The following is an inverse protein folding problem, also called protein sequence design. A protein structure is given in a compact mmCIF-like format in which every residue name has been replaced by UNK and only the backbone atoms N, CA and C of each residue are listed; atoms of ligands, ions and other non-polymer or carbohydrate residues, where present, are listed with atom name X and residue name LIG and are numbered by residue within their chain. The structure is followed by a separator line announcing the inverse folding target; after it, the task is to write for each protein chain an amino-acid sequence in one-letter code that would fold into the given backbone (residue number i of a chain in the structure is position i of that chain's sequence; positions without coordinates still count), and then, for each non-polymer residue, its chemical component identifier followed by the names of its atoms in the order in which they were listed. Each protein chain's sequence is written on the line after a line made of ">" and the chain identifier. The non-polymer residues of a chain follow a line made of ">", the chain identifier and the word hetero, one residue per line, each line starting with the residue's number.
data_IF_888412871549
#
_entry.id   IF_888412871549
#
_cell.length_a   1.000
_cell.length_b   1.000
_cell.length_c   1.000
_cell.angle_alpha   90.00
_cell.angle_beta   90.00
_cell.angle_gamma   90.00
#
_symmetry.space_group_name_H-M   'P 1'
#
loop_
_entity.id
_entity.type
_entity.pdbx_description
1 polymer ?
#
# COMPACT_ATOMS: atom_id res chain seq x y z
N UNK A 1 56.69 -15.05 10.98
CA UNK A 1 55.52 -14.94 10.37
C UNK A 1 55.00 -16.31 10.24
N UNK A 2 53.99 -16.71 10.17
CA UNK A 2 52.96 -17.88 10.35
C UNK A 2 52.25 -17.76 9.23
N UNK A 3 52.87 -18.93 8.30
CA UNK A 3 52.35 -19.27 6.74
C UNK A 3 50.89 -19.33 6.50
N UNK A 4 50.70 -20.19 7.82
CA UNK A 4 49.30 -20.74 8.13
C UNK A 4 47.87 -19.13 8.13
N UNK A 5 49.14 -18.05 8.59
CA UNK A 5 47.67 -16.72 9.04
C UNK A 5 47.86 -15.75 7.45
N UNK A 6 49.18 -16.56 6.63
CA UNK A 6 48.84 -15.24 5.55
C UNK A 6 48.01 -16.21 4.42
N UNK A 7 48.50 -17.91 4.40
CA UNK A 7 47.26 -18.49 3.80
C UNK A 7 45.64 -18.08 4.09
N UNK A 8 45.63 -17.78 5.34
CA UNK A 8 44.06 -17.85 6.10
C UNK A 8 43.78 -16.35 5.57
N UNK A 9 45.12 -15.15 5.15
CA UNK A 9 44.57 -13.86 4.75
C UNK A 9 44.15 -13.66 3.28
N UNK A 10 44.88 -14.32 2.85
CA UNK A 10 45.03 -14.50 0.99
C UNK A 10 43.25 -15.63 0.97
N UNK A 11 42.87 -16.13 1.42
CA UNK A 11 42.04 -16.91 1.35
C UNK A 11 40.59 -15.72 1.47
N UNK A 12 40.32 -15.31 2.84
CA UNK A 12 39.73 -14.17 3.15
C UNK A 12 39.66 -12.91 2.27
N UNK A 13 41.02 -12.28 1.48
CA UNK A 13 41.18 -11.85 0.43
C UNK A 13 40.64 -11.80 -0.98
N UNK A 14 40.95 -13.26 -0.77
CA UNK A 14 40.50 -14.09 -2.50
C UNK A 14 39.10 -13.94 -2.47
N UNK A 15 38.21 -14.13 -1.38
CA UNK A 15 36.64 -14.41 -0.91
C UNK A 15 36.18 -12.93 -0.67
N UNK A 16 36.61 -12.14 -0.58
CA UNK A 16 36.55 -10.80 -0.39
C UNK A 16 36.54 -9.93 -2.03
N UNK A 17 37.72 -10.48 -2.71
CA UNK A 17 37.68 -10.49 -4.33
C UNK A 17 37.00 -10.92 -5.51
N UNK A 18 36.35 -12.02 -5.07
CA UNK A 18 35.52 -13.02 -5.74
C UNK A 18 33.71 -12.40 -5.07
N UNK A 19 33.94 -11.45 -3.85
CA UNK A 19 32.50 -10.83 -4.03
C UNK A 19 32.38 -9.56 -4.17
N UNK A 20 33.38 -9.00 -4.98
CA UNK A 20 33.46 -7.48 -5.72
C UNK A 20 33.16 -7.93 -7.53
N UNK A 21 33.70 -9.24 -7.47
CA UNK A 21 33.14 -9.74 -9.11
C UNK A 21 31.71 -10.36 -9.19
N UNK A 22 30.52 -9.93 -8.95
CA UNK A 22 29.39 -10.34 -9.27
C UNK A 22 28.55 -11.67 -9.84
N UNK A 23 29.22 -11.64 -8.42
CA UNK A 23 28.25 -13.43 -8.50
C UNK A 23 26.87 -13.35 -7.31
N UNK A 24 26.00 -13.74 -7.96
CA UNK A 24 24.76 -13.25 -7.87
C UNK A 24 24.09 -13.95 -6.57
N UNK A 25 24.56 -13.20 -5.13
CA UNK A 25 23.21 -13.69 -4.11
C UNK A 25 21.62 -13.86 -4.39
N UNK A 26 21.52 -14.84 -4.72
CA UNK A 26 20.52 -15.66 -5.56
C UNK A 26 18.93 -15.48 -4.88
N UNK A 27 18.36 -14.86 -4.46
CA UNK A 27 17.12 -14.37 -3.57
C UNK A 27 16.05 -15.38 -4.35
N UNK A 28 15.34 -16.20 -3.88
CA UNK A 28 14.04 -16.67 -4.47
C UNK A 28 12.97 -16.75 -3.41
N UNK A 29 12.72 -15.65 -2.47
CA UNK A 29 12.13 -15.40 -1.70
C UNK A 29 10.21 -15.61 -2.28
N UNK A 30 10.48 -14.64 -3.33
CA UNK A 30 9.25 -14.19 -4.39
C UNK A 30 8.46 -15.80 -4.66
N UNK A 31 9.61 -16.91 -5.25
CA UNK A 31 9.18 -18.07 -5.35
C UNK A 31 8.83 -18.96 -4.74
N UNK A 32 9.47 -18.96 -3.73
CA UNK A 32 9.23 -19.98 -2.06
C UNK A 32 7.70 -19.12 -1.72
N UNK A 33 7.34 -18.13 -1.64
CA UNK A 33 6.16 -17.70 -1.05
C UNK A 33 5.31 -18.16 -2.01
N UNK A 34 5.38 -17.60 -3.38
CA UNK A 34 3.88 -18.58 -4.18
C UNK A 34 3.68 -19.71 -3.79
N UNK A 35 4.75 -20.57 -4.53
CA UNK A 35 5.14 -22.30 -4.44
C UNK A 35 4.20 -22.62 -3.17
N UNK A 36 4.79 -22.18 -1.91
CA UNK A 36 3.94 -22.55 -0.58
C UNK A 36 2.82 -22.32 -0.57
N UNK A 37 2.31 -21.07 -0.49
CA UNK A 37 0.91 -20.79 -1.27
C UNK A 37 0.01 -21.40 -1.75
N UNK A 38 0.53 -21.94 -3.19
CA UNK A 38 -0.08 -22.90 -4.30
C UNK A 38 0.14 -24.25 -3.79
N UNK A 39 1.12 -24.54 -3.53
CA UNK A 39 0.94 -26.22 -2.24
C UNK A 39 -0.02 -26.28 -1.11
N UNK A 40 -0.98 -25.30 -0.51
CA UNK A 40 -1.46 -25.23 0.40
C UNK A 40 -2.63 -25.51 -0.12
N UNK A 41 -2.71 -25.71 -1.32
CA UNK A 41 -4.53 -25.80 -1.77
C UNK A 41 -5.36 -24.66 -1.22
N UNK A 42 -6.86 -25.06 -1.18
CA UNK A 42 -7.63 -23.74 -1.12
C UNK A 42 -7.95 -23.84 0.49
N UNK A 43 -7.34 -24.41 1.46
CA UNK A 43 -7.65 -23.85 2.90
C UNK A 43 -5.83 -23.58 3.28
N UNK A 44 -5.18 -22.80 2.76
CA UNK A 44 -4.09 -22.09 3.14
C UNK A 44 -4.01 -22.08 4.87
N UNK A 45 -3.33 -23.24 5.96
CA UNK A 45 -3.33 -22.92 7.14
C UNK A 45 -2.52 -21.52 7.49
N UNK A 46 -1.87 -21.02 6.06
CA UNK A 46 -1.27 -19.61 6.65
C UNK A 46 -0.77 -18.63 5.35
N UNK A 47 -1.17 -17.84 4.88
CA UNK A 47 -0.25 -16.84 3.65
C UNK A 47 0.57 -16.54 4.21
N UNK A 48 1.63 -16.85 3.29
CA UNK A 48 2.89 -16.46 3.25
C UNK A 48 3.89 -15.29 2.71
N UNK A 49 4.04 -14.72 2.89
CA UNK A 49 5.08 -13.28 2.42
C UNK A 49 6.00 -12.83 2.33
N UNK A 50 6.89 -12.39 1.35
CA UNK A 50 8.14 -11.92 1.39
C UNK A 50 8.56 -10.94 2.33
N UNK A 51 9.74 -11.22 3.44
CA UNK A 51 9.96 -10.09 4.32
C UNK A 51 11.59 -9.62 4.03
N UNK A 52 11.70 -8.47 4.14
CA UNK A 52 13.38 -7.83 4.11
C UNK A 52 14.36 -8.33 4.92
N UNK A 53 13.89 -7.61 6.49
CA UNK A 53 14.46 -7.81 7.17
C UNK A 53 15.31 -9.56 7.38
N UNK A 54 14.26 -10.62 7.53
CA UNK A 54 14.03 -12.06 6.91
C UNK A 54 14.99 -12.47 6.16
N UNK A 55 15.17 -12.03 4.85
CA UNK A 55 15.72 -12.53 4.25
C UNK A 55 17.47 -11.82 4.40
N UNK A 56 17.38 -10.54 4.88
CA UNK A 56 18.49 -9.60 5.42
C UNK A 56 19.48 -10.70 6.46
N UNK A 57 19.02 -11.06 7.62
CA UNK A 57 19.05 -12.10 8.61
C UNK A 57 19.56 -13.44 8.14
N UNK A 58 18.68 -14.16 7.37
CA UNK A 58 19.06 -15.14 7.13
C UNK A 58 20.52 -15.16 5.59
N UNK A 59 21.20 -14.43 5.06
CA UNK A 59 21.95 -13.98 4.39
C UNK A 59 23.35 -13.44 5.60
N UNK A 60 23.24 -13.09 6.44
CA UNK A 60 24.21 -13.05 7.14
C UNK A 60 24.38 -14.25 8.25
N UNK A 61 23.23 -14.76 8.96
CA UNK A 61 23.03 -16.06 9.01
C UNK A 61 24.41 -17.28 8.59
N UNK A 62 24.20 -17.18 7.19
CA UNK A 62 24.53 -18.36 5.93
C UNK A 62 26.03 -17.71 6.13
N UNK A 63 26.81 -16.53 6.42
CA UNK A 63 27.82 -16.14 6.67
C UNK A 63 28.76 -16.62 7.73
N UNK A 64 27.88 -16.93 8.78
CA UNK A 64 28.61 -17.10 10.19
C UNK A 64 28.62 -18.40 10.53
N UNK A 65 27.28 -19.08 10.03
CA UNK A 65 26.93 -20.58 10.37
C UNK A 65 27.48 -22.09 9.72
N UNK A 66 28.03 -22.75 10.53
CA UNK A 66 28.63 -24.09 9.76
C UNK A 66 27.70 -24.88 9.66
N UNK A 67 26.52 -25.36 10.34
CA UNK A 67 25.30 -25.90 10.58
C UNK A 67 24.17 -25.49 10.48
N UNK A 68 23.02 -26.06 10.35
CA UNK A 68 21.97 -25.88 10.22
C UNK A 68 21.26 -25.16 11.60
N UNK A 69 21.22 -25.98 12.75
CA UNK A 69 21.02 -24.89 13.85
C UNK A 69 21.80 -23.83 14.54
N UNK A 70 22.80 -23.62 13.76
CA UNK A 70 23.65 -22.35 14.26
C UNK A 70 23.02 -21.43 13.68
N UNK A 71 22.55 -21.83 12.52
CA UNK A 71 21.52 -21.01 11.05
C UNK A 71 21.06 -20.38 12.20
N UNK A 72 19.66 -20.87 12.31
CA UNK A 72 18.54 -20.79 13.51
C UNK A 72 18.95 -19.62 14.43
N UNK A 73 19.77 -20.23 15.33
CA UNK A 73 20.73 -19.36 16.44
C UNK A 73 21.25 -18.21 15.95
N UNK A 74 21.92 -17.92 15.00
CA UNK A 74 22.13 -16.50 13.93
C UNK A 74 21.02 -16.07 13.89
N UNK A 75 20.23 -16.16 13.78
CA UNK A 75 19.32 -15.43 12.86
C UNK A 75 18.22 -15.18 14.33
N UNK A 76 18.39 -15.99 15.36
CA UNK A 76 17.57 -15.38 16.64
C UNK A 76 18.44 -14.47 17.54
N UNK A 77 19.67 -14.38 17.24
CA UNK A 77 20.35 -13.61 17.75
C UNK A 77 20.62 -11.91 16.76
N UNK A 78 19.95 -11.87 15.57
CA UNK A 78 20.49 -10.94 14.95
C UNK A 78 19.57 -9.75 15.44
N UNK A 79 20.22 -8.51 15.58
CA UNK A 79 19.58 -6.90 16.03
C UNK A 79 18.35 -6.82 15.22
N UNK A 80 17.79 -7.00 13.74
CA UNK A 80 16.54 -6.86 12.76
C UNK A 80 15.69 -7.51 13.45
N UNK A 81 15.90 -8.78 13.66
CA UNK A 81 14.87 -9.89 14.19
C UNK A 81 14.57 -9.82 15.27
N UNK A 82 15.55 -8.98 16.51
CA UNK A 82 14.90 -9.38 17.84
C UNK A 82 13.59 -8.50 17.98
N UNK A 83 13.18 -7.47 17.38
CA UNK A 83 11.88 -6.86 17.36
C UNK A 83 10.78 -8.01 17.15
N UNK A 84 10.68 -8.64 15.76
CA UNK A 84 9.51 -9.89 15.24
C UNK A 84 9.93 -11.01 16.16
N UNK A 85 10.59 -11.09 16.54
CA UNK A 85 10.61 -12.18 17.99
C UNK A 85 10.37 -11.98 19.13
N UNK A 86 10.43 -10.98 19.68
CA UNK A 86 9.42 -10.37 20.51
C UNK A 86 7.99 -10.58 20.37
N UNK A 87 7.58 -10.51 19.01
CA UNK A 87 6.52 -10.14 18.69
C UNK A 87 5.34 -11.38 19.18
N UNK A 88 5.95 -12.90 19.60
CA UNK A 88 5.38 -14.22 19.89
C UNK A 88 5.85 -14.81 18.29
N UNK A 89 6.57 -14.54 17.32
CA UNK A 89 6.66 -15.60 15.93
C UNK A 89 7.46 -16.37 16.51
N UNK A 90 7.14 -17.93 15.90
CA UNK A 90 8.13 -18.99 15.70
C UNK A 90 9.15 -18.93 14.39
N UNK A 91 10.26 -19.21 14.44
CA UNK A 91 11.32 -19.04 13.79
C UNK A 91 11.70 -20.43 13.17
N UNK A 92 11.83 -21.21 12.16
CA UNK A 92 11.90 -22.41 11.19
C UNK A 92 13.01 -22.26 10.32
N UNK A 93 14.05 -23.20 9.96
CA UNK A 93 14.75 -23.11 8.92
C UNK A 93 14.85 -24.23 8.39
N UNK A 94 14.36 -24.14 7.09
CA UNK A 94 14.37 -25.46 5.65
C UNK A 94 15.47 -25.61 4.92
N UNK A 95 16.20 -26.93 4.63
CA UNK A 95 17.31 -26.56 3.42
C UNK A 95 16.72 -28.12 2.52
N UNK A 96 17.03 -27.45 1.36
CA UNK A 96 17.00 -28.68 0.25
C UNK A 96 18.54 -28.48 -0.40
N UNK A 97 18.87 -29.48 -2.04
CA UNK A 97 20.25 -29.69 -2.40
C UNK A 97 19.69 -28.75 -3.78
N UNK A 98 20.94 -27.97 -3.52
CA UNK A 98 21.46 -26.91 -4.71
C UNK A 98 21.52 -27.66 -6.24
N UNK A 99 21.43 -29.11 -6.46
CA UNK A 99 21.40 -29.55 -7.37
C UNK A 99 20.23 -29.29 -8.41
N UNK A 100 18.90 -29.48 -7.55
CA UNK A 100 17.47 -29.19 -7.97
C UNK A 100 17.47 -27.73 -8.75
N UNK A 101 16.46 -27.64 -9.41
CA UNK A 101 16.01 -26.51 -10.32
C UNK A 101 15.40 -25.30 -9.16
N UNK A 102 15.62 -23.92 -9.13
CA UNK A 102 14.46 -23.49 -8.13
C UNK A 102 13.13 -23.83 -7.67
N UNK A 103 12.63 -23.89 -8.94
CA UNK A 103 11.27 -24.44 -8.80
C UNK A 103 11.02 -25.56 -8.05
N UNK A 104 11.97 -26.91 -8.41
CA UNK A 104 11.54 -28.31 -7.71
C UNK A 104 12.24 -27.67 -6.16
N UNK A 105 12.88 -26.92 -6.14
CA UNK A 105 13.87 -26.97 -4.93
C UNK A 105 12.49 -25.86 -3.85
N UNK A 106 12.11 -25.25 -4.26
CA UNK A 106 10.71 -24.09 -3.74
C UNK A 106 9.50 -25.26 -3.10
N UNK A 107 9.17 -26.22 -4.25
CA UNK A 107 8.32 -26.95 -4.32
C UNK A 107 8.60 -28.17 -2.82
N UNK A 108 9.60 -28.95 -3.05
CA UNK A 108 10.24 -29.54 -1.73
C UNK A 108 10.12 -28.98 -0.53
N UNK A 109 10.69 -27.69 -0.17
CA UNK A 109 10.67 -26.90 0.89
C UNK A 109 9.37 -26.67 1.37
N UNK A 110 8.42 -25.99 0.15
CA UNK A 110 6.88 -26.27 0.48
C UNK A 110 6.59 -27.47 1.61
N UNK A 111 6.82 -28.42 0.76
CA UNK A 111 6.10 -30.02 1.09
C UNK A 111 6.60 -30.16 2.54
N UNK A 112 8.29 -29.62 2.57
CA UNK A 112 9.29 -29.72 4.62
C UNK A 112 8.13 -29.00 5.43
N UNK A 113 7.73 -27.57 4.82
CA UNK A 113 6.69 -27.02 5.68
C UNK A 113 5.53 -27.19 5.87
N UNK A 114 4.40 -28.09 5.22
CA UNK A 114 3.34 -28.48 5.40
C UNK A 114 3.13 -29.98 5.77
N UNK A 115 4.09 -30.43 6.06
CA UNK A 115 4.55 -31.42 6.83
C UNK A 115 4.87 -30.86 8.27
N UNK A 116 5.29 -30.07 8.72
CA UNK A 116 5.08 -30.09 9.70
C UNK A 116 4.68 -28.53 10.46
N UNK A 117 3.47 -28.05 9.33
CA UNK A 117 2.82 -27.09 9.68
C UNK A 117 1.27 -27.29 10.82
N UNK A 118 1.54 -27.60 11.83
CA UNK A 118 0.76 -28.01 13.19
C UNK A 118 -0.97 -27.18 13.29
N UNK A 119 -1.54 -26.89 11.85
CA UNK A 119 -2.75 -25.91 12.46
C UNK A 119 -2.62 -24.88 11.61
N UNK A 120 -3.91 -23.86 11.92
CA UNK A 120 -3.70 -22.31 11.92
C UNK A 120 -2.45 -21.58 11.96
N UNK A 121 -2.25 -20.23 11.41
CA UNK A 121 -1.27 -19.10 12.08
C UNK A 121 -2.04 -18.19 11.22
N UNK A 122 -1.80 -17.08 12.28
CA UNK A 122 -2.57 -15.39 11.24
C UNK A 122 -1.92 -14.98 10.35
N UNK A 123 0.06 -14.58 10.99
CA UNK A 123 1.01 -14.68 9.79
C UNK A 123 1.67 -15.13 9.30
N UNK A 124 2.43 -15.20 8.50
CA UNK A 124 3.82 -16.35 7.79
C UNK A 124 4.63 -15.43 7.06
N UNK A 125 5.63 -15.76 7.44
CA UNK A 125 6.94 -14.92 6.41
C UNK A 125 7.76 -15.67 5.70
N UNK A 126 8.47 -15.83 4.49
CA UNK A 126 9.00 -16.53 4.20
C UNK A 126 10.50 -15.83 3.43
N UNK A 127 11.18 -16.67 3.71
CA UNK A 127 12.72 -15.98 2.67
C UNK A 127 13.28 -16.94 2.08
N UNK A 128 13.85 -17.17 1.10
CA UNK A 128 14.69 -18.34 0.32
C UNK A 128 15.71 -17.94 -0.38
N UNK A 129 17.09 -18.35 -0.23
CA UNK A 129 18.22 -18.14 -0.55
C UNK A 129 19.12 -19.28 -1.05
N UNK A 130 19.78 -19.11 -2.05
CA UNK A 130 20.43 -19.87 -2.85
C UNK A 130 22.27 -19.79 -2.01
N UNK A 131 22.76 -20.64 -0.87
CA UNK A 131 24.53 -20.83 -0.39
C UNK A 131 24.94 -21.77 -1.05
N UNK A 132 26.41 -22.07 -0.33
CA UNK A 132 26.87 -23.54 -0.59
C UNK A 132 26.30 -24.39 -1.46
N UNK A 133 26.06 -24.22 -2.62
CA UNK A 133 25.45 -25.65 -3.56
C UNK A 133 23.89 -26.07 -2.98
N UNK A 134 23.36 -25.22 -1.81
CA UNK A 134 21.84 -25.36 -1.47
C UNK A 134 21.32 -24.37 -1.70
N UNK A 135 19.57 -24.68 -1.31
CA UNK A 135 19.14 -24.05 -0.97
C UNK A 135 18.74 -23.80 0.49
N UNK A 136 18.41 -22.70 0.98
CA UNK A 136 17.77 -22.29 2.41
C UNK A 136 16.90 -21.55 2.71
N UNK A 137 15.71 -21.74 3.39
CA UNK A 137 14.81 -21.10 3.44
C UNK A 137 14.04 -21.16 5.10
N UNK A 138 14.13 -19.85 5.33
CA UNK A 138 13.94 -19.15 7.00
C UNK A 138 12.25 -18.81 7.05
N UNK A 139 11.83 -19.36 8.24
CA UNK A 139 10.04 -19.43 8.38
C UNK A 139 9.76 -18.47 9.40
N UNK A 140 9.36 -17.45 9.49
CA UNK A 140 8.56 -17.14 11.09
C UNK A 140 6.78 -17.74 10.60
N UNK A 141 6.27 -18.16 11.66
CA UNK A 141 4.78 -18.16 11.81
C UNK A 141 4.39 -17.80 13.12
N UNK A 142 3.45 -17.30 12.92
CA UNK A 142 2.31 -16.36 14.20
C UNK A 142 1.13 -17.38 14.67
N UNK A 143 0.61 -17.16 15.99
CA UNK A 143 -0.59 -17.42 16.89
C UNK A 143 -0.74 -16.81 17.51
N UNK A 144 -2.16 -16.39 17.52
CA UNK A 144 -2.84 -15.61 18.92
C UNK A 144 -3.09 -16.55 19.78
N UNK A 145 -3.02 -16.02 21.56
CA UNK A 145 -3.32 -16.94 22.39
C UNK A 145 -4.99 -16.73 22.55
N UNK A 146 -5.80 -17.40 21.90
CA UNK A 146 -7.53 -17.51 22.42
C UNK A 146 -7.37 -18.05 24.18
N UNK A 147 -8.14 -17.58 25.37
CA UNK A 147 -7.58 -18.01 26.54
C UNK A 147 -7.98 -19.40 27.25
N UNK A 148 -7.75 -19.87 28.31
CA UNK A 148 -8.25 -21.19 28.95
C UNK A 148 -9.15 -20.62 29.31
N UNK A 149 -10.31 -21.25 28.67
CA UNK A 149 -11.56 -21.62 29.37
C UNK A 149 -12.24 -23.04 29.26
N UNK A 150 -12.16 -23.95 30.10
CA UNK A 150 -12.51 -24.70 29.99
C UNK A 150 -14.15 -25.10 29.91
N UNK A 151 -14.65 -25.63 28.95
CA UNK A 151 -15.73 -26.45 29.21
C UNK A 151 -15.85 -28.15 28.29
N UNK A 152 -15.81 -29.32 28.67
CA UNK A 152 -16.07 -30.48 28.43
C UNK A 152 -17.98 -30.83 28.16
N UNK A 153 -18.02 -30.57 26.78
CA UNK A 153 -18.72 -31.59 25.90
C UNK A 153 -18.51 -31.53 24.55
N UNK A 154 -18.50 -33.15 24.15
CA UNK A 154 -18.63 -33.45 23.13
C UNK A 154 -19.73 -33.01 21.98
N UNK A 155 -19.45 -32.29 21.18
CA UNK A 155 -20.01 -32.02 19.59
C UNK A 155 -19.28 -32.10 18.40
N UNK A 156 -18.60 -33.33 17.62
CA UNK A 156 -17.95 -33.37 16.72
C UNK A 156 -18.52 -31.90 15.27
N UNK A 157 -18.67 -31.02 15.56
CA UNK A 157 -19.02 -29.87 14.37
C UNK A 157 -17.49 -29.49 13.57
N UNK A 158 -16.91 -30.91 12.84
CA UNK A 158 -15.55 -30.34 11.58
C UNK A 158 -16.21 -29.26 10.97
N UNK A 159 -15.55 -28.13 10.98
CA UNK A 159 -15.82 -27.27 9.56
C UNK A 159 -14.20 -27.30 9.02
N UNK A 160 -14.36 -28.55 8.54
CA UNK A 160 -14.11 -28.90 6.68
C UNK A 160 -13.02 -28.52 6.04
N UNK A 161 -12.00 -28.77 5.34
CA UNK A 161 -10.50 -28.01 4.69
C UNK A 161 -10.14 -27.48 3.04
N UNK A 162 -11.32 -27.22 2.28
CA UNK A 162 -11.48 -26.02 1.40
C UNK A 162 -12.12 -24.66 1.42
N UNK A 163 -11.87 -23.43 2.05
CA UNK A 163 -12.21 -22.37 2.34
C UNK A 163 -11.53 -21.33 1.90
N UNK A 164 -11.37 -19.58 1.95
CA UNK A 164 -10.17 -19.19 1.54
C UNK A 164 -9.91 -18.91 3.05
N UNK A 165 -8.77 -17.91 3.14
CA UNK A 165 -9.10 -16.86 4.03
C UNK A 165 -10.28 -16.14 4.15
N UNK A 166 -10.92 -16.24 4.44
CA UNK A 166 -12.06 -15.67 4.69
C UNK A 166 -11.59 -14.16 5.67
N UNK A 167 -11.88 -13.08 5.21
CA UNK A 167 -12.00 -12.33 5.82
C UNK A 167 -13.79 -12.61 6.48
N UNK A 168 -13.83 -12.94 7.76
CA UNK A 168 -15.15 -13.78 7.99
C UNK A 168 -16.44 -12.60 7.34
N UNK A 169 -15.85 -11.25 7.16
CA UNK A 169 -16.64 -10.37 7.02
C UNK A 169 -15.76 -9.76 5.73
N UNK A 170 -16.02 -9.64 4.37
CA UNK A 170 -15.00 -9.67 3.39
C UNK A 170 -15.39 -7.69 3.66
N UNK A 171 -16.88 -7.43 4.04
CA UNK A 171 -16.65 -5.81 4.26
C UNK A 171 -17.10 -6.11 5.26
N UNK A 172 -17.13 -4.91 6.22
CA UNK A 172 -17.43 -4.65 7.77
C UNK A 172 -17.43 -3.51 7.56
N UNK A 173 -19.16 -3.35 8.01
CA UNK A 173 -19.66 -2.00 8.53
C UNK A 173 -19.34 -1.80 10.85
N UNK A 174 -18.62 -1.00 10.95
CA UNK A 174 -18.56 -0.46 12.44
C UNK A 174 -19.42 0.65 12.70
N UNK A 175 -20.88 0.33 12.92
CA UNK A 175 -21.55 1.28 13.26
C UNK A 175 -21.14 2.19 14.45
N UNK A 176 -20.58 2.16 15.31
CA UNK A 176 -19.83 2.70 16.62
C UNK A 176 -19.10 4.07 15.94
N UNK A 177 -18.18 3.62 14.66
CA UNK A 177 -17.31 4.74 14.24
C UNK A 177 -17.58 5.50 12.76
N UNK A 178 -18.67 4.46 12.52
CA UNK A 178 -19.15 4.73 11.03
C UNK A 178 -18.19 4.14 9.68
N UNK A 179 -17.43 3.57 10.40
CA UNK A 179 -16.31 3.11 9.26
C UNK A 179 -17.14 2.10 8.57
N UNK A 180 -16.54 1.75 7.04
CA UNK A 180 -16.69 1.06 6.07
C UNK A 180 -15.51 0.25 5.22
N UNK A 181 -15.35 -0.83 6.15
CA UNK A 181 -13.89 -1.38 6.20
C UNK A 181 -13.90 -2.74 4.15
N UNK A 182 -13.10 -2.37 3.54
CA UNK A 182 -13.23 -4.15 2.57
C UNK A 182 -11.68 -4.42 2.93
N UNK A 183 -11.84 -5.87 3.50
CA UNK A 183 -10.58 -6.39 3.71
C UNK A 183 -9.87 -7.11 2.69
N UNK A 184 -8.37 -6.95 3.09
CA UNK A 184 -7.63 -7.96 2.56
C UNK A 184 -8.16 -9.26 1.99
N UNK A 185 -7.92 -9.71 1.19
CA UNK A 185 -8.23 -10.79 0.27
C UNK A 185 -9.45 -10.68 0.31
N UNK A 186 -10.47 -10.19 0.49
CA UNK A 186 -12.01 -10.18 -0.01
C UNK A 186 -12.14 -10.18 -1.75
N UNK A 187 -11.43 -9.86 -2.22
CA UNK A 187 -11.32 -10.00 -3.71
C UNK A 187 -11.82 -11.68 -3.83
N UNK A 188 -11.20 -12.76 -3.04
CA UNK A 188 -11.49 -14.18 -3.64
C UNK A 188 -13.11 -14.43 -3.14
N UNK A 189 -13.63 -13.12 -2.75
CA UNK A 189 -15.36 -13.34 -2.66
C UNK A 189 -16.19 -12.25 -3.22
N UNK A 190 -15.81 -11.19 -2.90
CA UNK A 190 -16.07 -10.77 -4.22
C UNK A 190 -15.78 -9.90 -5.32
N UNK A 191 -14.94 -10.95 -6.35
CA UNK A 191 -14.46 -10.42 -7.44
C UNK A 191 -13.84 -8.49 -6.95
N UNK A 192 -13.00 -8.51 -8.64
CA UNK A 192 -12.80 -6.86 -8.93
C UNK A 192 -14.22 -6.27 -9.55
N UNK A 193 -14.69 -5.22 -8.52
CA UNK A 193 -15.79 -4.38 -7.98
C UNK A 193 -15.11 -2.96 -8.11
N UNK A 194 -15.86 -1.77 -8.52
CA UNK A 194 -16.09 -0.24 -8.35
C UNK A 194 -17.15 -0.43 -7.32
N UNK A 195 -16.58 0.75 -6.53
CA UNK A 195 -17.71 1.39 -5.42
C UNK A 195 -18.17 2.55 -6.02
N UNK A 196 -19.20 3.01 -6.09
CA UNK A 196 -20.52 3.33 -6.72
C UNK A 196 -21.76 3.91 -5.18
N UNK A 197 -22.69 4.98 -5.49
CA UNK A 197 -24.05 4.46 -4.90
C UNK A 197 -25.37 4.18 -4.47
N UNK A 198 -24.93 2.91 -5.83
CA UNK A 198 -25.48 1.99 -5.68
C UNK A 198 -24.58 0.70 -4.87
N UNK A 199 -23.72 0.81 -4.29
CA UNK A 199 -23.17 -0.38 -3.19
C UNK A 199 -23.79 -0.19 -1.89
N UNK A 200 -24.59 -0.76 -1.93
CA UNK A 200 -25.36 -1.61 -1.02
C UNK A 200 -24.38 -2.21 0.22
N UNK A 201 -24.51 -2.01 1.43
CA UNK A 201 -23.77 -3.34 2.26
C UNK A 201 -24.11 -4.84 1.81
N UNK A 202 -25.42 -5.09 1.64
CA UNK A 202 -25.89 -6.30 1.05
C UNK A 202 -24.91 -6.60 -0.45
N UNK A 203 -25.23 -5.85 -1.43
CA UNK A 203 -24.24 -6.03 -2.81
C UNK A 203 -22.40 -6.16 -2.38
N UNK A 204 -22.03 -5.49 -1.38
CA UNK A 204 -21.00 -5.88 -1.15
C UNK A 204 -21.21 -6.89 0.24
N UNK A 205 -22.08 -7.97 0.46
CA UNK A 205 -21.60 -8.87 1.43
C UNK A 205 -21.14 -8.29 2.46
N UNK A 206 -21.10 -7.45 3.10
CA UNK A 206 -21.08 -6.61 4.12
C UNK A 206 -21.52 -6.97 5.53
N UNK A 207 -21.09 -7.05 6.56
CA UNK A 207 -21.42 -7.51 7.74
C UNK A 207 -21.28 -6.59 9.29
N UNK A 208 -22.22 -6.51 10.08
CA UNK A 208 -22.07 -5.36 10.97
C UNK A 208 -20.48 -5.88 12.20
N UNK A 209 -19.69 -5.15 12.70
CA UNK A 209 -18.85 -5.05 13.53
C UNK A 209 -19.23 -5.06 14.92
N UNK A 210 -20.45 -4.66 15.30
CA UNK A 210 -20.59 -5.26 16.53
C UNK A 210 -21.88 -6.17 17.10
N UNK A 211 -20.94 -7.08 17.87
CA UNK A 211 -22.28 -8.01 18.85
C UNK A 211 -22.64 -9.07 18.18
N UNK A 212 -22.33 -10.45 18.36
CA UNK A 212 -23.50 -11.33 18.14
C UNK A 212 -24.56 -10.57 18.61
N UNK A 213 -25.66 -11.66 18.05
CA UNK A 213 -26.75 -11.69 18.36
C UNK A 213 -27.82 -10.60 17.64
N UNK A 214 -26.89 -9.55 16.88
CA UNK A 214 -27.79 -8.87 16.03
C UNK A 214 -28.24 -9.06 14.24
N UNK A 215 -29.09 -8.99 14.07
CA UNK A 215 -29.53 -8.95 12.20
C UNK A 215 -29.04 -7.44 11.82
N UNK A 216 -28.04 -7.85 10.96
CA UNK A 216 -27.85 -6.28 10.11
C UNK A 216 -29.17 -6.10 9.52
N UNK A 217 -29.48 -4.96 9.69
CA UNK A 217 -30.99 -4.31 8.86
C UNK A 217 -29.75 -3.36 7.78
N UNK A 218 -29.83 -3.96 6.53
CA UNK A 218 -28.83 -2.90 5.51
C UNK A 218 -30.16 -1.69 5.44
N UNK A 219 -31.24 -1.95 5.05
CA UNK A 219 -32.29 -0.73 4.90
C UNK A 219 -32.01 0.75 5.39
N UNK A 220 -31.13 0.96 6.41
CA UNK A 220 -30.69 2.19 7.03
C UNK A 220 -29.54 2.27 6.88
N UNK A 221 -28.71 1.63 5.68
CA UNK A 221 -27.16 2.12 5.44
C UNK A 221 -27.39 2.86 3.96
N UNK A 222 -26.36 4.16 4.17
CA UNK A 222 -25.75 4.85 2.93
C UNK A 222 -24.39 5.27 2.81
N UNK A 223 -24.19 4.79 1.43
CA UNK A 223 -22.39 5.39 1.56
C UNK A 223 -22.63 6.99 2.24
N UNK A 224 -23.27 7.80 2.34
CA UNK A 224 -23.77 9.36 2.94
C UNK A 224 -23.41 9.02 4.26
N UNK A 225 -23.64 7.68 4.94
CA UNK A 225 -23.16 7.78 6.59
C UNK A 225 -22.12 7.34 6.72
N UNK A 226 -21.04 7.08 6.17
CA UNK A 226 -19.92 6.49 5.98
C UNK A 226 -18.93 7.61 6.08
N UNK A 227 -18.16 7.44 7.78
CA UNK A 227 -17.36 8.93 7.86
C UNK A 227 -15.54 8.56 7.70
N UNK A 228 -15.78 7.05 7.35
CA UNK A 228 -14.40 6.87 7.49
C UNK A 228 -14.53 5.55 6.66
N UNK A 229 -13.91 5.85 5.38
CA UNK A 229 -13.71 4.38 3.99
C UNK A 229 -11.66 4.15 4.30
N UNK A 230 -12.64 2.78 4.32
CA UNK A 230 -10.76 2.02 4.52
C UNK A 230 -11.30 0.90 3.29
N UNK A 231 -10.24 0.81 2.57
CA UNK A 231 -10.04 -0.43 1.78
C UNK A 231 -8.20 -0.77 1.42
N UNK A 232 -7.97 -1.80 2.12
CA UNK A 232 -7.10 -2.47 2.30
C UNK A 232 -6.58 -3.15 1.10
N UNK A 233 -5.37 -3.62 0.32
CA UNK A 233 -4.79 -3.92 -0.69
C UNK A 233 -5.26 -5.21 -0.99
N UNK A 234 -5.46 -5.85 -2.09
CA UNK A 234 -6.42 -6.85 -2.49
C UNK A 234 -7.66 -7.37 -2.17
N UNK A 235 -8.47 -6.08 -1.66
CA UNK A 235 -9.76 -6.20 -1.15
C UNK A 235 -10.78 -6.85 -2.31
N UNK A 236 -10.46 -6.48 -3.63
CA UNK A 236 -11.14 -6.54 -4.66
C UNK A 236 -11.52 -4.81 -5.17
N UNK A 237 -12.20 -4.22 -4.49
CA UNK A 237 -12.28 -2.34 -4.82
C UNK A 237 -10.76 -2.24 -5.79
N UNK A 238 -11.13 -2.38 -7.08
CA UNK A 238 -9.72 -2.02 -7.86
C UNK A 238 -10.45 -0.27 -8.56
N UNK A 239 -11.39 0.59 -8.17
CA UNK A 239 -11.88 1.45 -8.41
C UNK A 239 -12.92 1.94 -7.72
N UNK A 240 -12.61 3.69 -7.44
CA UNK A 240 -14.30 4.56 -6.69
C UNK A 240 -14.60 4.61 -8.35
N UNK A 241 -16.32 4.42 -8.49
CA UNK A 241 -16.67 5.09 -9.81
C UNK A 241 -17.01 7.04 -9.65
N UNK A 242 -16.94 6.95 -11.40
CA UNK A 242 -17.22 8.52 -11.33
C UNK A 242 -18.67 9.28 -11.12
N UNK A 243 -18.48 10.52 -11.17
CA UNK A 243 -19.78 11.39 -10.05
C UNK A 243 -21.00 11.42 -11.67
N UNK A 244 -20.63 10.98 -12.75
CA UNK A 244 -21.48 12.05 -13.75
C UNK A 244 -21.96 10.62 -14.74
N UNK A 245 -22.89 9.57 -14.75
CA UNK A 245 -23.78 8.79 -16.03
C UNK A 245 -23.49 10.27 -16.84
N UNK A 246 -22.94 9.94 -17.75
CA UNK A 246 -22.42 10.73 -19.07
C UNK A 246 -24.24 9.81 -20.27
N UNK A 247 -25.06 8.84 -19.54
CA UNK A 247 -26.43 8.36 -20.10
C UNK A 247 -27.34 9.35 -19.36
N UNK A 248 -27.39 9.81 -18.43
CA UNK A 248 -28.67 10.03 -18.27
C UNK A 248 -29.15 11.36 -18.15
N UNK A 249 -29.92 11.67 -18.81
CA UNK A 249 -30.33 12.88 -19.63
C UNK A 249 -30.60 13.59 -18.82
N UNK A 250 -30.66 13.56 -17.41
CA UNK A 250 -31.31 14.45 -16.17
C UNK A 250 -30.16 15.17 -15.64
N UNK A 251 -29.03 14.56 -15.30
CA UNK A 251 -27.52 14.88 -14.76
C UNK A 251 -27.66 14.93 -13.17
N UNK A 252 -27.99 13.25 -13.22
CA UNK A 252 -28.46 12.92 -11.61
C UNK A 252 -27.27 12.75 -11.16
N UNK A 253 -26.42 13.27 -9.96
CA UNK A 253 -25.69 12.81 -9.58
C UNK A 253 -25.62 11.26 -8.65
N UNK A 254 -24.75 10.94 -8.98
CA UNK A 254 -24.99 8.90 -9.08
C UNK A 254 -23.01 9.13 -8.72
N UNK A 255 -22.76 9.15 -7.87
CA UNK A 255 -21.30 9.23 -7.28
C UNK A 255 -21.18 8.78 -6.03
N UNK A 256 -20.36 7.77 -6.18
CA UNK A 256 -19.93 7.00 -4.37
C UNK A 256 -19.86 7.76 -2.99
N UNK A 257 -19.37 8.82 -3.68
CA UNK A 257 -19.52 9.59 -2.04
C UNK A 257 -19.40 11.61 -1.99
N UNK A 258 -20.04 11.80 -3.81
CA UNK A 258 -19.88 12.99 -3.67
C UNK A 258 -20.52 14.27 -2.62
N UNK A 259 -20.52 15.03 -2.20
CA UNK A 259 -21.06 15.86 -1.34
C UNK A 259 -21.77 14.87 0.10
N UNK A 260 -20.59 14.04 0.48
CA UNK A 260 -20.81 13.26 1.74
C UNK A 260 -20.40 14.20 2.68
N UNK A 261 -21.88 14.19 3.96
CA UNK A 261 -21.77 15.53 4.69
C UNK A 261 -20.91 15.11 6.01
N UNK A 262 -20.61 13.60 6.06
CA UNK A 262 -20.02 13.86 7.24
C UNK A 262 -18.41 12.54 6.65
N UNK A 263 -18.29 12.16 5.93
CA UNK A 263 -16.57 11.63 5.23
C UNK A 263 -16.05 12.34 5.78
N UNK A 264 -14.75 11.63 6.59
CA UNK A 264 -13.90 12.35 7.38
C UNK A 264 -12.20 11.72 6.66
N UNK A 265 -12.30 10.41 6.40
CA UNK A 265 -11.04 10.24 6.17
C UNK A 265 -11.15 8.78 5.03
N UNK A 266 -10.08 8.97 3.77
CA UNK A 266 -10.37 8.13 2.72
C UNK A 266 -8.92 6.75 2.79
N UNK A 267 -8.94 6.30 2.99
CA UNK A 267 -7.78 5.01 3.17
C UNK A 267 -8.50 4.46 2.03
N UNK A 268 -7.21 4.31 0.65
CA UNK A 268 -7.40 3.42 -0.67
C UNK A 268 -6.36 2.49 -0.69
N UNK A 269 -5.89 1.17 -0.62
CA UNK A 269 -4.65 0.40 -1.01
C UNK A 269 -5.06 -0.39 -2.35
N UNK A 270 -4.19 -0.38 -3.49
CA UNK A 270 -4.66 -1.60 -4.37
C UNK A 270 -5.41 -0.86 -5.23
N UNK A 271 -5.79 0.18 -5.44
CA UNK A 271 -7.00 1.18 -6.62
C UNK A 271 -5.96 1.37 -7.58
N UNK A 272 -6.73 1.06 -8.82
CA UNK A 272 -6.48 2.01 -10.35
C UNK A 272 -6.84 3.21 -10.30
N UNK A 273 -8.06 3.67 -10.12
CA UNK A 273 -9.10 4.99 -10.71
C UNK A 273 -9.64 5.04 -9.19
N UNK A 274 -9.63 6.38 -9.14
CA UNK A 274 -10.74 7.06 -8.61
C UNK A 274 -11.18 7.74 -9.42
N UNK A 275 -13.39 7.86 -9.71
CA UNK A 275 -13.66 8.69 -10.96
C UNK A 275 -13.72 10.08 -10.43
N UNK A 276 -13.96 10.54 -11.71
CA UNK A 276 -14.39 12.01 -11.58
C UNK A 276 -15.47 12.58 -10.65
N UNK A 277 -15.30 13.60 -9.70
CA UNK A 277 -16.24 13.61 -9.13
C UNK A 277 -16.33 12.94 -7.76
N UNK A 278 -15.72 11.88 -7.46
CA UNK A 278 -16.19 10.41 -6.69
C UNK A 278 -16.10 11.38 -5.09
N UNK A 279 -15.31 11.84 -4.87
CA UNK A 279 -15.22 12.83 -3.43
C UNK A 279 -15.00 14.02 -3.04
N UNK A 280 -15.77 14.72 -4.36
CA UNK A 280 -16.15 16.44 -4.42
C UNK A 280 -16.63 16.74 -3.35
N UNK A 281 -16.85 18.25 -2.81
CA UNK A 281 -17.89 18.71 -1.77
C UNK A 281 -17.60 17.95 -0.37
N UNK A 282 -16.97 17.14 -0.39
CA UNK A 282 -17.12 16.44 1.49
C UNK A 282 -16.64 17.35 1.82
N UNK A 283 -17.38 18.03 2.74
CA UNK A 283 -17.55 19.37 3.78
C UNK A 283 -16.61 18.88 5.07
N UNK A 284 -16.29 17.48 5.28
CA UNK A 284 -15.58 17.17 6.85
C UNK A 284 -14.33 15.97 6.31
N UNK A 285 -14.14 16.21 5.10
CA UNK A 285 -12.99 15.20 4.64
C UNK A 285 -11.42 16.09 4.89
N UNK A 286 -10.83 15.48 6.39
CA UNK A 286 -9.60 15.70 7.03
C UNK A 286 -8.22 15.30 5.98
N UNK A 287 -8.29 13.76 5.93
CA UNK A 287 -7.27 12.75 5.67
C UNK A 287 -7.39 12.00 4.17
N UNK A 288 -6.83 12.14 3.30
CA UNK A 288 -6.64 10.63 1.85
C UNK A 288 -5.59 10.13 1.82
N UNK A 289 -5.52 8.75 2.16
CA UNK A 289 -4.42 8.19 1.78
C UNK A 289 -4.50 7.40 0.51
N UNK A 290 -4.00 7.25 -0.55
CA UNK A 290 -4.09 5.88 -1.82
C UNK A 290 -3.08 6.06 -1.84
N UNK A 291 -3.34 4.86 -1.88
CA UNK A 291 -1.80 3.55 -2.90
C UNK A 291 -2.41 3.13 -3.69
N UNK A 292 -1.62 3.18 -5.16
CA UNK A 292 -2.46 2.92 -6.36
C UNK A 292 -1.42 1.33 -6.19
N UNK A 293 -2.01 0.87 -7.35
CA UNK A 293 -0.98 -0.49 -7.82
C UNK A 293 0.10 0.09 -8.95
N UNK A 294 -0.02 -0.49 -10.00
CA UNK A 294 1.24 0.20 -10.87
C UNK A 294 0.71 1.32 -11.24
N UNK A 295 -0.38 1.93 -11.56
CA UNK A 295 -0.80 2.96 -12.42
C UNK A 295 -2.12 3.59 -11.22
N UNK A 296 -2.04 4.99 -11.24
CA UNK A 296 -3.33 5.60 -10.56
C UNK A 296 -3.79 6.39 -11.40
N UNK A 297 -4.78 6.86 -11.63
CA UNK A 297 -5.57 7.86 -11.77
C UNK A 297 -6.53 8.72 -10.94
N UNK A 298 -6.50 9.74 -10.61
CA UNK A 298 -7.22 10.49 -9.67
C UNK A 298 -7.85 11.56 -10.67
N UNK A 299 -9.17 11.33 -10.82
CA UNK A 299 -10.38 11.65 -12.06
C UNK A 299 -10.54 13.28 -11.90
N UNK A 300 -11.27 13.95 -12.56
CA UNK A 300 -11.58 15.22 -12.56
C UNK A 300 -12.13 15.56 -11.43
N UNK A 301 -11.89 16.51 -11.24
CA UNK A 301 -12.68 17.28 -9.67
C UNK A 301 -13.08 16.03 -8.49
N UNK A 302 -11.65 15.03 -8.39
CA UNK A 302 -12.72 13.98 -7.75
C UNK A 302 -12.52 14.23 -6.17
N UNK A 303 -11.46 15.74 -5.93
CA UNK A 303 -11.28 16.09 -4.08
C UNK A 303 -11.82 17.58 -4.50
N UNK A 304 -12.10 17.88 -5.42
CA UNK A 304 -12.93 19.48 -5.57
C UNK A 304 -13.61 19.49 -4.24
N UNK A 305 -13.85 21.29 -3.74
CA UNK A 305 -14.15 22.25 -2.58
C UNK A 305 -14.70 21.10 -1.84
N UNK A 306 -13.27 20.20 -0.94
CA UNK A 306 -13.99 19.53 0.15
C UNK A 306 -12.28 20.39 0.90
N UNK A 307 -13.33 21.44 1.80
CA UNK A 307 -12.12 22.58 2.32
C UNK A 307 -11.49 22.51 3.48
N UNK A 308 -11.56 20.61 4.18
CA UNK A 308 -11.08 20.77 5.28
C UNK A 308 -10.17 19.93 4.88
N UNK A 309 -9.26 19.30 3.63
CA UNK A 309 -8.20 18.70 3.52
C UNK A 309 -7.61 19.50 4.16
N UNK A 310 -6.18 18.63 4.99
CA UNK A 310 -5.51 18.86 5.45
C UNK A 310 -3.76 17.72 5.47
N UNK A 311 -4.43 16.36 4.80
CA UNK A 311 -3.52 15.48 4.75
C UNK A 311 -3.94 14.67 3.63
N UNK A 312 -2.98 14.69 2.90
CA UNK A 312 -2.97 14.18 1.32
C UNK A 312 -1.70 13.31 1.05
N UNK A 313 -1.93 11.87 1.10
CA UNK A 313 -0.81 11.15 0.53
C UNK A 313 -1.24 10.05 -0.47
N UNK A 314 -0.44 10.45 -1.62
CA UNK A 314 -1.01 10.02 -3.12
C UNK A 314 -0.13 9.17 -3.47
N UNK A 315 0.01 7.63 -3.69
CA UNK A 315 1.08 6.98 -4.29
C UNK A 315 0.37 6.27 -5.18
N UNK A 316 1.61 5.66 -6.31
CA UNK A 316 1.88 5.01 -7.70
C UNK A 316 3.36 4.44 -7.34
N UNK A 317 3.29 2.83 -7.79
CA UNK A 317 4.99 2.59 -8.15
C UNK A 317 5.14 2.66 -9.69
N UNK A 318 4.61 3.15 -10.38
CA UNK A 318 4.87 3.51 -11.53
C UNK A 318 4.13 4.71 -12.03
N UNK A 319 2.95 5.18 -12.93
CA UNK A 319 2.36 6.34 -12.92
C UNK A 319 1.56 6.80 -12.37
N UNK A 320 1.86 8.22 -12.21
CA UNK A 320 0.34 9.20 -11.37
C UNK A 320 -0.48 9.89 -11.83
N UNK A 321 -1.71 9.75 -12.31
CA UNK A 321 -2.11 10.56 -13.04
C UNK A 321 -3.05 11.33 -12.66
N UNK A 322 -3.23 13.06 -12.29
CA UNK A 322 -3.71 13.93 -11.66
C UNK A 322 -4.66 14.94 -12.25
N UNK A 323 -5.74 14.25 -12.73
CA UNK A 323 -6.83 14.75 -13.47
C UNK A 323 -6.84 16.60 -13.17
N UNK A 324 -7.86 16.77 -14.14
CA UNK A 324 -7.99 18.15 -14.17
C UNK A 324 -9.03 18.65 -13.63
N UNK A 325 -8.80 19.64 -12.75
CA UNK A 325 -9.79 19.90 -11.49
C UNK A 325 -9.37 19.40 -10.08
N UNK A 326 -8.60 18.24 -9.94
CA UNK A 326 -8.81 17.01 -9.43
C UNK A 326 -9.15 17.57 -7.44
N UNK A 327 -8.02 18.63 -7.46
CA UNK A 327 -8.12 18.97 -6.05
C UNK A 327 -8.56 20.57 -5.90
N UNK A 328 -9.31 20.98 -7.33
CA UNK A 328 -9.70 22.42 -7.05
C UNK A 328 -10.20 23.22 -5.93
N UNK A 329 -10.37 23.95 -5.59
CA UNK A 329 -10.46 24.58 -3.84
C UNK A 329 -10.69 23.88 -2.97
N UNK A 330 -9.76 22.54 -2.79
CA UNK A 330 -9.45 21.78 -2.31
C UNK A 330 -9.20 22.17 -0.58
N UNK A 331 -8.06 23.14 -0.94
CA UNK A 331 -7.08 23.39 0.23
C UNK A 331 -7.44 24.48 1.27
N UNK A 332 -8.47 25.30 1.41
CA UNK A 332 -8.33 26.64 1.78
C UNK A 332 -7.89 27.09 3.49
N UNK A 333 -7.50 25.72 3.99
CA UNK A 333 -7.28 25.49 5.67
C UNK A 333 -5.77 25.03 5.65
N UNK A 334 -4.96 24.91 4.09
CA UNK A 334 -3.75 24.80 4.01
C UNK A 334 -3.83 23.10 4.30
N UNK A 335 -2.98 22.66 3.34
CA UNK A 335 -2.54 21.25 3.80
C UNK A 335 -0.80 20.80 3.59
N UNK A 336 -0.43 19.46 3.93
CA UNK A 336 0.46 18.94 3.89
C UNK A 336 -0.18 17.57 2.56
N UNK A 337 0.54 17.59 1.53
CA UNK A 337 0.58 17.39 0.23
C UNK A 337 1.66 16.57 -0.08
N UNK A 338 1.93 14.99 -0.38
CA UNK A 338 2.67 13.93 -0.72
C UNK A 338 2.51 13.45 -1.85
N UNK A 339 2.64 13.42 -3.18
CA UNK A 339 2.71 12.68 -4.08
C UNK A 339 3.44 11.68 -4.93
N UNK A 340 3.50 10.74 -5.20
CA UNK A 340 4.49 9.95 -5.79
C UNK A 340 3.98 8.68 -6.54
N UNK A 341 5.36 8.92 -7.39
CA UNK A 341 5.17 8.01 -8.89
C UNK A 341 6.27 7.85 -9.87
N UNK A 342 6.42 6.62 -10.34
CA UNK A 342 8.04 6.70 -11.25
C UNK A 342 7.74 8.01 -12.24
N UNK A 343 6.11 8.40 -12.82
CA UNK A 343 6.09 9.41 -13.58
C UNK A 343 4.88 10.22 -12.98
N UNK A 344 4.97 11.21 -12.89
CA UNK A 344 3.52 12.23 -12.34
C UNK A 344 3.28 13.19 -13.16
N UNK A 345 2.10 13.32 -13.60
CA UNK A 345 1.36 13.85 -14.71
C UNK A 345 0.49 14.69 -14.05
N UNK A 346 0.26 15.96 -13.70
CA UNK A 346 -0.81 16.75 -13.45
C UNK A 346 -1.55 17.77 -14.56
N UNK A 347 -2.85 17.90 -14.47
CA UNK A 347 -3.58 18.16 -15.74
C UNK A 347 -4.11 19.44 -15.18
N UNK A 348 -4.74 20.28 -15.90
CA UNK A 348 -5.01 21.90 -16.06
C UNK A 348 -6.00 22.06 -14.49
N UNK A 349 -5.79 23.50 -14.12
CA UNK A 349 -6.80 23.52 -12.90
C UNK A 349 -5.91 22.23 -11.51
N UNK A 350 -5.78 21.86 -11.82
CA UNK A 350 -5.43 20.03 -10.57
C UNK A 350 -5.40 20.71 -9.11
N UNK A 351 -4.62 21.52 -8.89
CA UNK A 351 -4.47 22.00 -8.11
C UNK A 351 -5.11 23.30 -7.56
N UNK A 352 -6.02 24.17 -8.45
CA UNK A 352 -6.64 25.53 -8.59
C UNK A 352 -7.20 26.13 -7.04
N UNK A 353 -6.85 26.82 -6.41
CA UNK A 353 -7.44 27.23 -5.13
C UNK A 353 -7.21 28.90 -5.46
N UNK A 354 -9.17 28.96 -5.28
CA UNK A 354 -9.73 30.11 -5.04
C UNK A 354 -9.38 30.83 -3.70
N UNK A 355 -8.13 30.93 -2.93
CA UNK A 355 -7.94 30.85 -1.52
C UNK A 355 -8.19 32.82 -1.21
N UNK A 356 -8.64 33.17 -0.34
CA UNK A 356 -8.70 34.52 0.27
C UNK A 356 -8.49 34.29 1.57
N UNK A 357 -7.69 33.14 1.69
CA UNK A 357 -6.70 33.07 3.26
C UNK A 357 -5.79 32.38 3.11
N UNK A 358 -4.60 33.13 3.74
CA UNK A 358 -3.10 33.07 4.01
C UNK A 358 -2.42 31.93 4.55
N UNK A 359 -2.74 30.56 4.39
CA UNK A 359 -2.49 29.29 4.91
C UNK A 359 -1.67 28.77 3.99
N UNK A 360 -0.58 28.22 5.08
CA UNK A 360 0.29 27.02 4.28
C UNK A 360 0.10 25.96 3.16
N UNK A 361 0.37 25.97 2.53
CA UNK A 361 0.31 24.61 1.43
C UNK A 361 1.61 24.54 1.35
N UNK A 362 1.78 23.15 1.46
CA UNK A 362 2.97 22.35 1.17
C UNK A 362 2.62 20.99 0.63
N UNK A 363 3.63 21.15 -0.95
CA UNK A 363 3.46 19.85 -1.44
C UNK A 363 4.63 19.22 -1.99
N UNK A 364 4.20 18.19 -1.65
CA UNK A 364 5.89 17.24 -1.58
C UNK A 364 5.53 16.25 -3.15
N UNK A 365 6.77 16.09 -4.37
CA UNK A 365 6.76 15.16 -5.49
C UNK A 365 8.00 14.51 -5.47
N UNK A 366 7.81 13.12 -5.69
CA UNK A 366 8.48 12.08 -5.66
C UNK A 366 8.50 11.39 -6.68
N UNK A 367 9.92 11.29 -7.36
CA UNK A 367 9.89 11.16 -8.58
C UNK A 367 9.79 12.13 -9.51
N UNK A 368 9.25 11.60 -11.35
CA UNK A 368 9.48 12.87 -12.32
C UNK A 368 8.46 13.07 -12.58
N UNK A 369 8.04 14.83 -12.58
CA UNK A 369 6.84 15.17 -13.27
C UNK A 369 7.42 15.38 -14.80
N UNK A 370 6.36 14.61 -15.38
CA UNK A 370 6.26 14.47 -17.04
C UNK A 370 5.61 15.82 -17.62
N UNK A 371 4.55 16.09 -17.12
CA UNK A 371 3.77 17.11 -17.42
C UNK A 371 2.91 18.10 -16.40
N UNK A 372 2.62 19.09 -17.01
CA UNK A 372 1.74 20.06 -15.81
C UNK A 372 1.12 20.92 -16.77
N UNK A 373 -0.27 21.04 -16.44
CA UNK A 373 -1.33 21.43 -16.84
C UNK A 373 -1.23 23.40 -17.08
N UNK A 374 -2.34 23.59 -17.78
CA UNK A 374 -2.39 24.68 -17.36
C UNK A 374 -3.16 25.19 -16.55
N UNK A 375 -2.75 26.05 -14.99
CA UNK A 375 -3.59 26.86 -14.56
C UNK A 375 -3.49 25.43 -13.01
N UNK A 376 -2.76 24.48 -13.16
CA UNK A 376 -2.20 23.69 -12.26
C UNK A 376 -2.74 23.67 -10.92
N UNK A 377 -1.65 24.75 -10.65
CA UNK A 377 -1.78 25.07 -8.69
C UNK A 377 -2.30 26.59 -8.53
N UNK A 378 -3.16 27.12 -9.24
CA UNK A 378 -3.87 28.10 -9.91
C UNK A 378 -3.71 29.71 -10.62
N UNK A 379 -4.46 30.56 -10.72
CA UNK A 379 -3.76 31.64 -11.74
C UNK A 379 -3.15 32.64 -10.57
N UNK A 380 -2.46 32.92 -10.98
CA UNK A 380 -1.56 33.88 -10.17
C UNK A 380 -2.81 35.61 -10.38
N UNK A 381 -2.59 36.21 -8.53
CA UNK A 381 -4.16 37.26 -8.21
C UNK A 381 -3.29 38.42 -8.31
N UNK A 382 -4.02 38.84 -8.87
CA UNK A 382 -3.78 40.46 -9.36
C UNK A 382 -4.18 41.37 -8.44
N UNK A 383 -3.25 41.85 -7.46
CA UNK A 383 -3.52 42.91 -6.65
C UNK A 383 -3.40 44.40 -6.85
N UNK A 384 -3.55 45.68 -6.21
CA UNK A 384 -3.17 46.54 -6.35
C UNK A 384 -1.71 47.03 -6.04
N UNK A 385 -0.46 46.31 -6.82
CA UNK A 385 1.07 46.39 -6.51
C UNK A 385 1.57 45.35 -7.79
N UNK A 386 1.04 44.89 -7.82
CA UNK A 386 1.25 43.95 -9.23
C UNK A 386 0.45 42.05 -8.87
N UNK A 387 0.86 41.24 -10.01
CA UNK A 387 0.91 39.92 -10.20
C UNK A 387 1.55 39.47 -8.62
N UNK A 388 0.75 38.69 -7.67
CA UNK A 388 1.20 37.98 -6.61
C UNK A 388 0.62 36.34 -6.96
N UNK A 389 1.57 36.03 -7.31
CA UNK A 389 1.56 34.39 -7.35
C UNK A 389 1.23 34.00 -5.82
N UNK A 390 1.00 32.67 -5.31
CA UNK A 390 0.78 31.83 -4.37
C UNK A 390 1.70 31.50 -3.24
N UNK A 391 1.99 32.88 -2.41
CA UNK A 391 3.23 33.20 -1.98
C UNK A 391 3.08 32.15 -0.68
N UNK A 392 2.23 31.11 -0.59
CA UNK A 392 1.66 30.34 0.96
C UNK A 392 2.04 28.92 -0.18
N UNK A 393 2.16 28.66 -1.00
CA UNK A 393 2.32 27.61 -1.87
C UNK A 393 4.29 27.09 -1.66
N UNK A 394 4.12 26.34 -1.44
CA UNK A 394 5.93 24.94 -1.14
C UNK A 394 5.52 24.42 -1.59
N UNK A 395 6.50 23.92 -3.03
CA UNK A 395 6.69 22.55 -3.36
C UNK A 395 8.45 22.03 -2.71
N UNK A 396 8.82 20.86 -2.42
CA UNK A 396 9.24 20.02 -2.66
C UNK A 396 9.65 19.12 -3.17
N UNK A 397 11.08 19.06 -3.77
CA UNK A 397 11.21 18.62 -5.32
C UNK A 397 12.69 17.99 -4.83
N UNK A 398 13.00 16.63 -5.34
CA UNK A 398 14.14 16.07 -5.13
C UNK A 398 16.32 16.64 -5.22
N UNK A 399 15.44 17.52 -6.49
CA UNK A 399 16.48 18.88 -6.92
C UNK A 399 16.73 20.15 -5.59
N UNK A 400 15.85 20.58 -4.99
CA UNK A 400 15.66 21.72 -4.38
C UNK A 400 15.70 22.81 -5.16
N UNK A 401 15.24 24.34 -4.70
CA UNK A 401 15.09 25.07 -5.05
C UNK A 401 15.17 25.69 -6.53
N UNK A 402 16.14 26.17 -7.06
CA UNK A 402 16.25 26.73 -8.80
C UNK A 402 15.98 25.63 -9.49
N UNK A 403 17.15 24.39 -9.55
CA UNK A 403 16.68 23.19 -10.31
C UNK A 403 15.39 22.49 -10.37
N UNK A 404 14.73 22.51 -9.30
CA UNK A 404 13.40 21.63 -9.45
C UNK A 404 12.22 22.80 -9.80
N UNK A 405 12.43 24.31 -9.90
CA UNK A 405 11.85 25.41 -10.45
C UNK A 405 12.46 24.99 -12.16
N UNK A 406 13.39 24.82 -12.55
CA UNK A 406 13.68 24.24 -14.24
C UNK A 406 13.32 23.56 -14.43
N UNK A 407 13.24 22.41 -13.67
CA UNK A 407 12.16 20.79 -13.92
C UNK A 407 11.25 21.21 -14.41
N UNK A 408 10.28 21.67 -13.39
CA UNK A 408 8.99 22.24 -13.51
C UNK A 408 8.58 23.14 -14.65
N UNK A 409 9.71 23.73 -14.93
CA UNK A 409 9.59 25.01 -16.30
C UNK A 409 9.46 23.91 -17.48
N UNK A 410 10.21 23.17 -17.64
CA UNK A 410 10.25 22.19 -18.96
C UNK A 410 8.96 21.55 -19.47
N UNK A 411 8.40 21.56 -18.00
CA UNK A 411 7.20 20.74 -18.20
C UNK A 411 6.14 20.98 -18.27
N UNK A 412 5.75 22.54 -17.97
CA UNK A 412 4.69 23.66 -18.09
C UNK A 412 4.23 24.02 -19.26
N UNK A 413 3.12 24.56 -19.39
CA UNK A 413 2.88 25.22 -20.83
C UNK A 413 3.53 26.39 -21.48
N UNK A 414 3.85 26.20 -22.34
CA UNK A 414 5.18 27.10 -23.28
C UNK A 414 6.75 27.50 -22.23
N UNK A 415 6.44 26.51 -21.83
CA UNK A 415 8.07 26.51 -20.85
C UNK A 415 7.85 27.32 -19.62
N UNK A 416 7.11 27.66 -19.19
CA UNK A 416 6.32 28.96 -18.47
C UNK A 416 5.22 28.78 -17.28
N UNK A 417 6.29 28.67 -15.92
CA UNK A 417 5.59 28.57 -14.62
C UNK A 417 4.63 28.88 -14.39
N UNK A 418 4.63 30.12 -15.22
CA UNK A 418 3.31 31.14 -14.74
C UNK A 418 2.14 31.00 -15.36
N UNK A 419 2.25 30.05 -16.43
CA UNK A 419 1.00 29.26 -17.33
C UNK A 419 0.27 27.84 -16.35
N UNK A 420 1.11 27.53 -15.47
CA UNK A 420 0.60 27.00 -14.48
C UNK A 420 0.27 27.11 -12.77
N UNK A 421 0.41 28.66 -12.81
CA UNK A 421 0.12 29.29 -11.33
C UNK A 421 1.98 29.61 -10.38
N UNK A 422 2.82 28.92 -11.01
CA UNK A 422 3.88 28.58 -10.59
C UNK A 422 4.47 30.03 -10.48
N UNK A 423 5.62 30.07 -9.42
CA UNK A 423 7.21 31.14 -9.36
C UNK A 423 8.10 30.46 -8.89
N UNK A 424 9.20 31.01 -8.87
CA UNK A 424 10.32 30.30 -8.77
C UNK A 424 10.75 30.00 -7.41
N UNK A 425 9.94 30.91 -6.58
CA UNK A 425 9.97 31.25 -5.00
C UNK A 425 9.43 30.06 -4.45
N UNK A 426 8.48 29.46 -5.12
CA UNK A 426 7.48 28.22 -4.55
C UNK A 426 8.19 26.78 -4.06
N UNK A 427 9.43 26.80 -4.71
CA UNK A 427 10.49 25.44 -4.54
C UNK A 427 11.36 25.86 -3.49
N UNK A 428 11.57 24.97 -2.48
CA UNK A 428 12.53 24.98 -1.09
C UNK A 428 13.67 24.22 -1.55
#
# INVERSE_FOLDING_TARGET
>A
MNAKKCIALLLSAVFAVLTLAGCGRSDYSALAAKTLNEAQGNRPAVTFETHQKLTSALWAALEEAAQLSDIQQAMTRNNGMQELLTGRYSLEIYTVSGSLRPQDAAAKIAQEILDTLSGRREEGFISMVKSDGSYYAAVLTWRSSSGSGSDDSGNSGATDPDEPVQATYPVQWDESTKTLTFRKGAAAIMGDTTLSEHSTLEGLNAEQGIAEDKRFDSSNFSLTDVVHLVVEGNSGVTSIADGIDENDQFLKRVDAFYYSPVLTTVKLDGVSSIGSGAFASCQQLEEVKVSGQNNLIIGGFSFAMSPSLTSVDISASNKLEIMSGAFNSGFPSGVNAYFSGAEIYIKDDAFHTISVSPNIIEMTFKGEVKEIGSAAFGTPSTQAGGIVYHSYLKIHYAEGGAAAAEAFRQVCPEDDLSKAGLHEKNFE
#
